data_IF_454203098152
#
_entry.id   IF_454203098152
#
_cell.length_a   1.000
_cell.length_b   1.000
_cell.length_c   1.000
_cell.angle_alpha   90.00
_cell.angle_beta   90.00
_cell.angle_gamma   90.00
#
_symmetry.space_group_name_H-M   'P 1'
#
loop_
_entity.id
_entity.type
_entity.pdbx_description
1 polymer ?
#
# COMPACT_ATOMS: atom_id res chain seq x y z
N UNK A 1 6.58 -14.23 -5.00
CA UNK A 1 6.99 -12.67 -4.94
C UNK A 1 6.48 -12.16 -3.14
N UNK A 2 7.03 -11.73 -2.82
CA UNK A 2 6.63 -10.72 -1.51
C UNK A 2 5.74 -9.64 -1.65
N UNK A 3 4.43 -9.24 -1.27
CA UNK A 3 3.66 -8.30 -1.50
C UNK A 3 3.40 -7.28 -0.43
N UNK A 4 3.05 -6.23 -0.92
CA UNK A 4 2.54 -5.51 0.82
C UNK A 4 1.66 -4.64 0.44
N UNK A 5 0.73 -4.46 1.47
CA UNK A 5 -0.41 -2.83 0.86
C UNK A 5 0.16 -2.12 1.80
N UNK A 6 -0.44 -0.86 1.19
CA UNK A 6 -0.51 0.50 1.82
C UNK A 6 -1.63 1.28 1.77
N UNK A 7 -2.00 1.25 2.76
CA UNK A 7 -3.59 2.00 3.03
C UNK A 7 -3.52 2.99 3.46
N UNK A 8 -4.80 3.84 3.70
CA UNK A 8 -5.39 5.62 4.05
C UNK A 8 -5.51 4.94 5.96
N UNK A 9 -5.05 5.54 6.98
CA UNK A 9 -5.34 5.16 7.99
C UNK A 9 -7.19 5.75 8.38
N UNK A 10 -7.63 6.77 7.91
CA UNK A 10 -8.57 7.63 7.98
C UNK A 10 -10.11 6.92 7.55
N UNK A 11 -9.86 6.55 6.35
CA UNK A 11 -10.63 5.64 5.30
C UNK A 11 -10.98 3.86 6.23
N UNK A 12 -10.21 3.79 6.96
CA UNK A 12 -10.28 2.37 7.97
C UNK A 12 -11.60 2.75 9.03
N UNK A 13 -11.68 3.57 9.03
CA UNK A 13 -13.25 3.48 9.73
C UNK A 13 -14.29 3.41 9.48
N UNK A 14 -14.41 3.19 8.12
CA UNK A 14 -15.50 2.29 7.29
C UNK A 14 -14.82 1.01 6.71
N UNK A 15 -14.11 1.01 6.03
CA UNK A 15 -13.11 0.28 5.08
C UNK A 15 -12.72 -1.12 5.87
N UNK A 16 -12.99 -2.36 5.58
CA UNK A 16 -12.83 -3.48 6.18
C UNK A 16 -11.40 -4.31 5.64
N UNK A 17 -11.13 -3.42 4.20
CA UNK A 17 -10.06 -4.00 3.62
C UNK A 17 -10.24 -4.90 2.99
N UNK A 18 -11.71 -5.09 2.90
CA UNK A 18 -12.17 -6.41 1.98
C UNK A 18 -12.00 -6.32 0.68
N UNK A 19 -12.15 -5.32 -0.11
CA UNK A 19 -12.00 -4.98 -1.28
C UNK A 19 -10.60 -5.33 -1.72
N UNK A 20 -9.72 -4.53 -1.58
CA UNK A 20 -8.01 -5.29 -1.21
C UNK A 20 -7.90 -7.02 -0.95
N UNK A 21 -8.42 -7.14 -0.43
CA UNK A 21 -8.00 -8.69 0.23
C UNK A 21 -8.92 -9.64 -1.06
N UNK A 22 -9.89 -9.06 -1.46
CA UNK A 22 -10.44 -10.01 -2.52
C UNK A 22 -9.67 -9.94 -3.89
N UNK A 23 -9.50 -9.03 -4.60
CA UNK A 23 -8.61 -8.81 -5.60
C UNK A 23 -7.62 -9.19 -5.53
N UNK A 24 -6.90 -9.28 -4.32
CA UNK A 24 -5.64 -10.14 -3.64
C UNK A 24 -5.79 -11.66 -3.92
N UNK A 25 -6.63 -12.46 -3.29
CA UNK A 25 -6.81 -13.70 -3.54
C UNK A 25 -7.38 -14.21 -4.83
N UNK A 26 -8.36 -13.41 -4.90
CA UNK A 26 -8.99 -13.85 -6.76
C UNK A 26 -7.88 -13.39 -8.20
N UNK A 27 -7.15 -12.99 -7.33
CA UNK A 27 -6.09 -12.45 -8.54
C UNK A 27 -6.72 -11.55 -9.70
N UNK A 28 -7.69 -10.62 -9.62
CA UNK A 28 -7.83 -9.69 -10.03
C UNK A 28 -7.66 -7.93 -10.27
N UNK A 29 -8.30 -7.13 -10.60
CA UNK A 29 -7.79 -5.73 -10.90
C UNK A 29 -6.22 -5.81 -10.84
N UNK A 30 -5.64 -5.03 -9.69
CA UNK A 30 -4.44 -4.74 -10.16
C UNK A 30 -3.16 -6.02 -9.90
N UNK A 31 -3.95 -6.82 -9.45
CA UNK A 31 -3.51 -8.49 -8.90
C UNK A 31 -3.74 -9.08 -10.06
N UNK A 32 -3.94 -9.09 -11.04
CA UNK A 32 -3.87 -9.82 -12.14
C UNK A 32 -2.77 -10.01 -13.24
N UNK A 33 -2.03 -9.03 -13.23
CA UNK A 33 -0.66 -8.73 -13.91
C UNK A 33 0.18 -10.04 -13.30
N UNK A 34 0.17 -10.64 -12.06
CA UNK A 34 1.11 -11.64 -11.69
C UNK A 34 0.64 -13.13 -11.89
N UNK A 35 -0.45 -13.20 -12.74
CA UNK A 35 -1.51 -14.71 -13.17
C UNK A 35 -1.18 -15.41 -11.97
N UNK A 36 -0.76 -16.79 -12.44
CA UNK A 36 -0.52 -17.78 -11.47
C UNK A 36 0.37 -17.92 -10.87
N UNK A 37 1.50 -16.21 -10.48
CA UNK A 37 3.13 -16.37 -9.77
C UNK A 37 2.49 -16.92 -8.31
N UNK A 38 3.17 -17.48 -7.38
CA UNK A 38 3.01 -17.48 -6.05
C UNK A 38 2.98 -16.05 -5.51
N UNK A 39 2.42 -15.95 -4.41
CA UNK A 39 2.16 -14.43 -3.68
C UNK A 39 2.12 -14.31 -1.97
N UNK A 40 2.79 -13.43 -1.73
CA UNK A 40 2.39 -13.61 -0.15
C UNK A 40 2.70 -12.71 0.37
N UNK A 41 1.02 -12.33 0.80
CA UNK A 41 1.53 -10.68 1.46
C UNK A 41 1.92 -10.91 3.13
N UNK A 42 2.89 -9.91 2.78
CA UNK A 42 3.96 -10.07 4.01
C UNK A 42 3.59 -8.30 5.05
N UNK A 43 3.00 -7.42 4.52
CA UNK A 43 2.17 -6.67 5.17
C UNK A 43 1.01 -5.90 5.09
N UNK A 44 0.40 -5.33 5.90
CA UNK A 44 -0.24 -4.28 5.75
C UNK A 44 -0.88 -3.14 6.46
N UNK A 45 -0.03 -2.53 5.84
CA UNK A 45 0.10 -0.85 6.67
C UNK A 45 -0.95 0.15 6.22
N UNK A 46 -1.39 0.94 7.41
CA UNK A 46 -1.97 2.13 6.69
C UNK A 46 -0.88 3.64 7.65
N UNK A 47 -0.85 4.60 7.18
CA UNK A 47 -0.26 6.18 7.13
C UNK A 47 -0.89 6.03 8.87
N UNK A 48 -0.34 7.13 9.50
CA UNK A 48 -0.47 7.49 10.73
C UNK A 48 -1.23 8.83 11.26
N UNK A 49 -2.55 9.03 10.16
CA UNK A 49 -3.29 10.36 10.10
C UNK A 49 -2.95 11.47 9.15
N UNK A 50 -3.64 12.04 8.86
CA UNK A 50 -3.32 13.45 8.19
C UNK A 50 -3.13 14.54 9.11
N UNK A 51 -1.61 15.20 8.25
CA UNK A 51 -1.31 16.15 8.96
C UNK A 51 -0.13 15.83 9.86
N UNK A 52 0.35 14.56 10.16
CA UNK A 52 1.55 13.78 10.22
C UNK A 52 2.54 13.32 9.44
N UNK A 53 2.22 13.64 7.99
CA UNK A 53 3.46 13.38 7.15
C UNK A 53 4.12 12.09 7.57
N UNK A 54 5.94 11.63 7.27
CA UNK A 54 5.87 10.53 7.34
C UNK A 54 6.93 10.45 8.69
N UNK A 55 5.79 10.18 10.24
CA UNK A 55 6.49 10.55 11.38
C UNK A 55 7.15 9.46 11.78
N UNK A 56 7.37 9.21 12.99
CA UNK A 56 8.40 8.30 13.27
C UNK A 56 7.84 7.01 13.35
N UNK A 57 6.58 6.68 13.93
CA UNK A 57 5.98 5.48 13.75
C UNK A 57 5.77 4.93 12.14
N UNK A 58 5.71 5.87 11.55
CA UNK A 58 5.14 5.46 9.97
C UNK A 58 6.55 5.12 9.22
N UNK A 59 7.34 5.52 9.74
CA UNK A 59 9.02 5.41 9.65
C UNK A 59 9.16 4.13 9.32
N UNK A 60 8.68 3.32 10.98
CA UNK A 60 9.43 2.36 10.97
C UNK A 60 8.31 0.61 10.46
N UNK A 61 6.99 1.67 10.33
CA UNK A 61 6.11 0.59 8.93
C UNK A 61 6.86 0.41 7.47
N UNK A 62 7.34 1.49 7.35
CA UNK A 62 7.83 1.58 6.11
C UNK A 62 9.08 0.66 6.20
N UNK A 63 9.83 0.90 7.04
CA UNK A 63 11.20 0.16 7.50
C UNK A 63 10.82 -1.37 7.48
N UNK A 64 9.77 -1.93 8.13
CA UNK A 64 9.01 -3.08 8.42
C UNK A 64 9.00 -3.87 7.14
N UNK A 65 8.14 -3.13 5.69
CA UNK A 65 8.11 -3.47 4.98
C UNK A 65 9.00 -4.21 4.02
N UNK A 66 10.19 -3.19 4.04
CA UNK A 66 11.58 -3.22 3.23
C UNK A 66 12.24 -4.38 4.00
N UNK A 67 12.07 -4.76 5.81
CA UNK A 67 12.41 -5.98 6.47
C UNK A 67 12.14 -6.97 5.72
N UNK A 68 10.85 -7.28 5.79
CA UNK A 68 10.19 -8.47 5.40
C UNK A 68 10.44 -8.71 4.37
N UNK A 69 10.96 -8.19 3.11
CA UNK A 69 11.78 -8.53 1.69
C UNK A 69 10.24 -8.29 1.23
N UNK A 70 9.44 -6.84 1.39
CA UNK A 70 8.32 -7.03 0.06
C UNK A 70 9.20 -6.36 -1.07
N UNK A 71 8.23 -6.81 -2.41
CA UNK A 71 9.33 -6.71 -3.76
C UNK A 71 8.56 -5.62 -4.35
N UNK A 72 7.26 -5.56 -3.61
CA UNK A 72 5.87 -4.47 -4.53
C UNK A 72 5.31 -4.53 -3.15
N UNK A 73 4.74 -3.02 -2.99
CA UNK A 73 3.70 -2.65 -2.27
C UNK A 73 2.86 -1.75 -3.41
N UNK A 74 1.47 -2.44 -2.91
CA UNK A 74 -0.01 -1.71 -3.89
C UNK A 74 -0.38 -0.62 -2.79
N UNK A 75 -0.68 0.41 -3.51
CA UNK A 75 -1.32 1.75 -2.88
C UNK A 75 -2.54 1.19 -2.81
N UNK A 76 -3.61 1.16 -1.94
CA UNK A 76 -4.72 1.15 -2.24
C UNK A 76 -5.46 2.46 -2.43
N UNK A 77 -6.62 2.29 -3.37
CA UNK A 77 -7.59 3.49 -3.72
C UNK A 77 -7.49 4.27 -2.92
N UNK A 78 -7.87 4.49 -1.98
CA UNK A 78 -8.24 5.24 -0.60
C UNK A 78 -6.80 5.95 -0.50
N UNK A 79 -6.18 5.53 -0.60
CA UNK A 79 -4.81 6.84 -0.73
C UNK A 79 -5.14 8.24 -1.64
N UNK A 80 -5.75 7.82 -2.17
CA UNK A 80 -6.44 9.32 -3.17
C UNK A 80 -7.74 9.87 -2.78
N UNK A 81 -7.54 11.24 -2.82
CA UNK A 81 -8.26 12.12 -2.16
C UNK A 81 -9.15 13.12 -3.16
N UNK A 82 -10.32 13.77 -2.92
CA UNK A 82 -11.11 14.77 -3.66
C UNK A 82 -11.24 14.15 -4.79
N UNK A 83 -12.00 15.18 -5.98
CA UNK A 83 -12.76 14.75 -6.77
C UNK A 83 -11.91 14.46 -7.66
N UNK A 84 -10.52 15.31 -7.64
CA UNK A 84 -9.27 14.75 -8.83
C UNK A 84 -8.89 13.79 -8.54
N UNK A 85 -9.12 12.92 -7.56
CA UNK A 85 -8.59 11.53 -7.60
C UNK A 85 -6.89 11.62 -6.94
N UNK A 86 -6.45 13.01 -6.49
CA UNK A 86 -4.84 13.37 -6.01
C UNK A 86 -4.49 12.13 -4.95
N UNK A 87 -3.32 11.38 -5.16
CA UNK A 87 -2.49 10.86 -4.48
C UNK A 87 -2.49 11.74 -2.95
N UNK A 88 -2.29 11.45 -1.93
CA UNK A 88 -1.91 11.86 -0.74
C UNK A 88 -0.64 11.78 -0.74
N UNK A 89 -0.13 13.57 -0.19
CA UNK A 89 0.88 13.91 -0.41
C UNK A 89 2.27 13.03 0.29
N UNK A 90 1.97 12.43 1.94
CA UNK A 90 2.13 11.73 2.65
C UNK A 90 2.48 10.39 2.05
N UNK A 91 1.51 9.85 1.20
CA UNK A 91 1.81 8.55 0.67
C UNK A 91 3.07 8.47 -0.56
N UNK A 92 2.99 9.65 -1.73
CA UNK A 92 3.63 9.99 -2.72
C UNK A 92 5.27 10.01 -1.96
N UNK A 93 5.35 10.87 -0.60
CA UNK A 93 6.78 10.40 0.15
C UNK A 93 6.77 9.12 0.38
N UNK A 94 6.12 8.55 1.13
CA UNK A 94 6.21 6.89 1.36
C UNK A 94 6.42 5.94 0.51
N UNK A 95 5.62 6.58 -1.02
CA UNK A 95 6.19 5.66 -2.05
C UNK A 95 7.59 5.64 -2.31
N UNK A 96 8.22 7.10 -2.61
CA UNK A 96 9.43 7.49 -3.21
C UNK A 96 10.46 6.51 -1.85
N UNK A 97 10.13 6.51 -0.58
CA UNK A 97 10.90 6.12 0.06
C UNK A 97 10.77 5.02 -0.07
N UNK A 98 9.89 3.87 -0.32
CA UNK A 98 10.06 2.61 -0.51
C UNK A 98 11.01 2.60 -1.76
N UNK A 99 10.38 3.11 -3.17
CA UNK A 99 11.33 2.82 -4.08
C UNK A 99 13.18 3.12 -4.17
N UNK A 100 13.07 4.12 -2.82
CA UNK A 100 14.75 4.25 -2.98
C UNK A 100 14.95 3.16 -1.66
N UNK A 101 14.40 2.13 -1.54
CA UNK A 101 15.32 0.88 -1.17
C UNK A 101 14.60 -0.26 -1.84
N UNK A 102 14.39 0.18 -2.86
CA UNK A 102 14.06 -1.52 -4.25
C UNK A 102 12.96 -2.11 -4.44
N UNK A 103 11.98 -1.39 -3.69
CA UNK A 103 10.66 -1.49 -3.84
C UNK A 103 9.65 -1.20 -4.46
N UNK A 104 9.11 -1.90 -5.77
CA UNK A 104 8.33 -1.45 -6.67
C UNK A 104 6.81 -1.16 -6.50
N UNK A 105 6.46 0.01 -6.65
CA UNK A 105 5.14 0.86 -6.16
C UNK A 105 4.20 0.00 -7.47
N UNK A 106 3.13 0.00 -7.08
CA UNK A 106 1.69 -0.18 -7.76
C UNK A 106 0.73 0.40 -7.17
N UNK A 107 0.21 1.48 -8.43
CA UNK A 107 -0.83 2.09 -7.51
C UNK A 107 -2.15 1.31 -8.04
N UNK A 108 -2.85 0.84 -6.64
CA UNK A 108 -4.08 0.51 -6.97
C UNK A 108 -4.21 -0.88 -6.22
N UNK A 109 -4.89 -1.31 -5.64
CA UNK A 109 -5.41 -3.05 -5.41
C UNK A 109 -6.55 -3.52 -5.93
N UNK A 110 -7.72 -2.15 -5.89
CA UNK A 110 -8.92 -3.20 -6.57
C UNK A 110 -9.90 -1.92 -7.44
#
# INVERSE_FOLDING_TARGET
MKIAMLNCLNANEVCTGAGCLKAFNTRSRHFAEYGDQPLELVAMARCNGCGKGIDRGFREKLDRIVSEGAEVCHLGVCTRHGEDKAECRTITEAADYLQEKGVRIVRGTH
#
